data_IF_443766251965
#
_entry.id   IF_443766251965
#
_cell.length_a   1.000
_cell.length_b   1.000
_cell.length_c   1.000
_cell.angle_alpha   90.00
_cell.angle_beta   90.00
_cell.angle_gamma   90.00
#
_symmetry.space_group_name_H-M   'P 1'
#
loop_
_entity.id
_entity.type
_entity.pdbx_description
1 polymer ?
#
# COMPACT_ATOMS: atom_id res chain seq x y z
N UNK A 1 -5.00 -10.23 2.59
CA UNK A 1 -5.38 -9.73 0.69
C UNK A 1 -3.91 -9.52 0.61
N UNK A 2 -3.80 -9.82 -1.13
CA UNK A 2 -2.33 -9.73 -2.00
C UNK A 2 -2.18 -8.06 -1.56
N UNK A 3 -0.77 -8.11 -1.56
CA UNK A 3 -0.23 -6.47 -1.71
C UNK A 3 -0.01 -6.49 -3.32
N UNK A 4 -0.73 -5.23 -3.63
CA UNK A 4 -0.59 -5.26 -5.49
C UNK A 4 0.39 -4.04 -5.90
N UNK A 5 1.45 -4.90 -6.43
CA UNK A 5 2.54 -3.53 -6.93
C UNK A 5 2.35 -3.61 -8.36
N UNK A 6 2.63 -2.35 -8.85
CA UNK A 6 1.91 -1.61 -10.14
C UNK A 6 3.96 -1.39 -10.77
N UNK A 7 3.77 -2.04 -11.63
CA UNK A 7 5.29 -1.66 -12.10
C UNK A 7 5.20 -1.26 -13.53
N UNK A 8 5.09 0.33 -13.94
CA UNK A 8 4.75 0.78 -14.99
C UNK A 8 5.50 1.83 -15.86
N UNK A 9 5.48 2.48 -16.72
CA UNK A 9 6.23 2.99 -17.82
C UNK A 9 6.18 2.70 -19.23
N UNK A 10 6.40 3.31 -19.95
CA UNK A 10 6.68 3.13 -21.65
C UNK A 10 6.83 1.42 -22.01
N UNK A 11 6.41 1.43 -23.60
CA UNK A 11 7.01 -0.05 -24.08
C UNK A 11 8.40 -0.14 -24.03
N UNK A 12 9.10 -1.06 -23.71
CA UNK A 12 10.20 -1.09 -23.82
C UNK A 12 11.40 -0.31 -22.77
N UNK A 13 10.25 -0.27 -21.39
CA UNK A 13 11.26 0.54 -20.23
C UNK A 13 11.88 -0.76 -19.66
N UNK A 14 11.47 -2.09 -19.91
CA UNK A 14 12.39 -2.90 -19.40
C UNK A 14 11.34 -3.18 -17.66
N UNK A 15 9.92 -2.81 -17.85
CA UNK A 15 8.95 -3.65 -16.37
C UNK A 15 8.87 -4.75 -16.18
N UNK A 16 8.72 -5.74 -17.31
CA UNK A 16 8.85 -7.19 -17.50
C UNK A 16 10.09 -8.05 -16.81
N UNK A 17 11.20 -7.27 -17.17
CA UNK A 17 12.46 -7.66 -17.23
C UNK A 17 12.90 -7.14 -15.71
N UNK A 18 12.49 -6.07 -14.87
CA UNK A 18 12.54 -6.07 -13.67
C UNK A 18 11.30 -6.71 -13.02
N UNK A 19 10.38 -6.84 -13.47
CA UNK A 19 9.37 -7.75 -12.21
C UNK A 19 9.64 -9.14 -12.59
N UNK A 20 10.45 -9.61 -13.12
CA UNK A 20 10.97 -10.80 -13.00
C UNK A 20 11.75 -10.51 -12.28
N UNK A 21 12.86 -10.13 -12.23
CA UNK A 21 13.75 -9.84 -11.06
C UNK A 21 13.50 -9.80 -9.56
N UNK A 22 12.41 -8.81 -9.64
CA UNK A 22 11.67 -8.76 -8.56
C UNK A 22 10.67 -9.64 -7.92
N UNK A 23 9.86 -10.90 -8.61
CA UNK A 23 9.48 -12.09 -8.52
C UNK A 23 10.48 -12.75 -8.07
N UNK A 24 11.98 -12.69 -8.50
CA UNK A 24 12.55 -13.58 -8.07
C UNK A 24 12.99 -13.94 -7.20
N UNK A 25 13.48 -12.57 -6.42
CA UNK A 25 14.18 -11.73 -5.21
C UNK A 25 13.08 -12.39 -4.01
N UNK A 26 11.67 -11.99 -4.04
CA UNK A 26 10.58 -11.95 -3.44
C UNK A 26 9.83 -13.59 -3.13
N UNK A 27 10.43 -14.23 -3.93
CA UNK A 27 9.78 -15.38 -3.50
C UNK A 27 10.73 -16.50 -2.74
N UNK A 28 12.00 -15.45 -2.29
CA UNK A 28 12.96 -16.47 -1.50
C UNK A 28 12.36 -16.47 -0.56
N UNK A 29 11.09 -15.77 0.12
CA UNK A 29 10.75 -15.53 0.94
C UNK A 29 9.25 -14.98 1.82
N UNK A 30 8.68 -15.16 0.31
CA UNK A 30 6.85 -14.67 0.43
C UNK A 30 6.37 -15.44 -0.63
N UNK A 31 5.50 -15.53 -0.72
CA UNK A 31 4.38 -15.84 -2.12
C UNK A 31 4.30 -15.26 -3.04
N UNK A 32 4.66 -14.76 -4.19
CA UNK A 32 4.33 -14.28 -5.31
C UNK A 32 3.56 -14.62 -6.12
N UNK A 33 2.86 -13.77 -6.86
CA UNK A 33 2.32 -13.71 -8.19
C UNK A 33 2.15 -13.00 -8.62
N UNK A 34 2.52 -13.01 -10.29
CA UNK A 34 3.12 -12.27 -11.79
C UNK A 34 1.79 -12.06 -12.60
N UNK A 35 1.74 -11.56 -13.14
CA UNK A 35 0.55 -10.46 -14.04
C UNK A 35 1.41 -9.98 -15.37
N UNK A 36 1.86 -10.44 -16.28
CA UNK A 36 2.46 -9.82 -17.55
C UNK A 36 0.70 -9.01 -18.03
N UNK A 37 0.81 -8.14 -18.59
CA UNK A 37 -0.59 -7.70 -19.28
C UNK A 37 -0.16 -8.19 -20.30
N UNK A 38 0.63 -7.95 -21.56
CA UNK A 38 0.71 -8.59 -22.51
C UNK A 38 0.17 -9.77 -22.75
N UNK A 39 1.32 -11.04 -21.63
CA UNK A 39 0.50 -12.50 -22.03
C UNK A 39 -1.39 -12.60 -20.79
N UNK A 40 -1.90 -11.88 -20.12
CA UNK A 40 -3.25 -11.78 -19.95
C UNK A 40 -4.51 -11.18 -21.08
N UNK A 41 -3.74 -10.03 -22.19
CA UNK A 41 -4.39 -9.76 -23.44
C UNK A 41 -4.53 -11.16 -24.16
N UNK A 42 -3.14 -11.84 -24.18
CA UNK A 42 -3.24 -12.91 -25.48
C UNK A 42 -3.57 -14.50 -24.59
N UNK A 43 -4.32 -14.62 -23.48
CA UNK A 43 -4.86 -14.96 -22.55
C UNK A 43 -6.74 -15.29 -22.99
N UNK A 44 -6.73 -13.92 -23.57
CA UNK A 44 -8.32 -13.63 -23.49
C UNK A 44 -8.47 -13.03 -25.06
N UNK A 45 -7.10 -13.15 -25.69
CA UNK A 45 -7.53 -12.77 -27.20
C UNK A 45 -8.05 -11.59 -27.46
N UNK A 46 -7.29 -10.19 -26.33
CA UNK A 46 -8.06 -8.99 -26.23
C UNK A 46 -7.08 -8.00 -26.66
N UNK A 47 -6.81 -7.58 -27.34
CA UNK A 47 -5.44 -6.59 -28.06
C UNK A 47 -6.33 -5.33 -28.40
N UNK A 48 -7.34 -4.79 -28.25
CA UNK A 48 -7.87 -3.65 -27.90
C UNK A 48 -7.16 -2.49 -27.39
N UNK A 49 -6.65 -1.53 -28.10
CA UNK A 49 -6.31 -0.74 -27.42
C UNK A 49 -6.59 0.99 -26.81
N UNK A 50 -8.16 1.02 -27.46
CA UNK A 50 -8.93 1.86 -27.58
C UNK A 50 -8.87 2.13 -25.75
N UNK A 51 -9.40 3.41 -25.21
CA UNK A 51 -9.76 4.01 -24.42
C UNK A 51 -10.36 2.52 -23.05
N UNK A 52 -11.51 1.92 -24.03
CA UNK A 52 -12.12 1.33 -23.69
C UNK A 52 -11.76 -0.27 -23.05
N UNK A 53 -10.80 -0.65 -24.05
CA UNK A 53 -9.93 -1.76 -24.35
C UNK A 53 -9.15 -1.37 -22.94
N UNK A 54 -8.48 -0.44 -22.82
CA UNK A 54 -7.34 0.01 -21.78
C UNK A 54 -7.73 0.00 -20.22
N UNK A 55 -9.62 0.59 -20.08
CA UNK A 55 -10.14 0.34 -19.41
C UNK A 55 -10.20 -0.93 -19.03
N UNK A 56 -11.12 -1.93 -19.55
CA UNK A 56 -11.13 -3.20 -19.69
C UNK A 56 -9.66 -4.36 -19.12
N UNK A 57 -8.76 -3.80 -19.79
CA UNK A 57 -7.53 -4.47 -19.07
C UNK A 57 -7.16 -4.00 -17.83
N UNK A 58 -7.62 -2.88 -17.17
CA UNK A 58 -7.04 -2.47 -16.36
C UNK A 58 -7.58 -3.24 -15.34
N UNK A 59 -8.84 -3.19 -15.51
CA UNK A 59 -10.42 -3.91 -14.23
C UNK A 59 -9.74 -5.18 -14.36
N UNK A 60 -9.48 -6.09 -15.26
CA UNK A 60 -9.00 -7.60 -15.54
C UNK A 60 -7.61 -8.00 -14.68
N UNK A 61 -7.10 -6.87 -14.74
CA UNK A 61 -5.51 -6.96 -13.96
C UNK A 61 -5.78 -6.40 -12.23
N UNK A 62 -6.43 -6.00 -12.08
CA UNK A 62 -6.93 -5.39 -10.59
C UNK A 62 -7.93 -6.61 -10.34
N UNK A 63 -8.63 -7.58 -11.25
CA UNK A 63 -9.08 -8.94 -10.47
C UNK A 63 -8.57 -10.00 -9.79
N UNK A 64 -7.37 -10.16 -11.67
CA UNK A 64 -6.74 -11.04 -11.22
C UNK A 64 -5.50 -10.52 -9.78
N UNK A 65 -5.46 -9.75 -9.68
CA UNK A 65 -4.60 -9.44 -8.44
C UNK A 65 -5.19 -9.33 -7.47
N UNK A 66 -6.42 -9.17 -7.16
CA UNK A 66 -7.19 -9.46 -5.79
C UNK A 66 -7.68 -10.07 -5.42
N UNK A 67 -7.55 -11.55 -7.08
CA UNK A 67 -8.20 -12.76 -6.82
C UNK A 67 -7.38 -14.00 -6.36
N UNK A 68 -5.87 -13.38 -6.41
CA UNK A 68 -4.80 -14.70 -5.99
C UNK A 68 -4.31 -14.69 -4.07
N UNK A 69 -4.12 -15.53 -3.97
CA UNK A 69 -4.01 -16.27 -2.70
C UNK A 69 -2.32 -16.12 -2.96
N UNK A 70 -1.75 -14.99 -2.13
CA UNK A 70 -0.52 -14.55 -2.45
C UNK A 70 0.18 -13.14 -1.33
N UNK A 71 1.04 -13.56 -0.92
CA UNK A 71 1.80 -11.91 -0.22
C UNK A 71 1.99 -10.83 -0.99
N UNK A 72 2.36 -10.75 -2.43
CA UNK A 72 2.27 -10.04 -3.19
C UNK A 72 1.80 -10.18 -4.60
N UNK A 73 1.09 -9.15 -5.00
CA UNK A 73 0.97 -9.29 -6.85
C UNK A 73 1.17 -8.29 -7.49
N UNK A 74 1.98 -8.88 -8.44
CA UNK A 74 3.04 -7.69 -8.96
C UNK A 74 2.10 -8.29 -10.40
N UNK A 75 2.00 -6.55 -11.00
CA UNK A 75 1.13 -6.43 -12.54
C UNK A 75 2.28 -5.58 -13.17
N UNK A 76 2.66 -5.66 -14.16
CA UNK A 76 3.55 -4.80 -15.35
C UNK A 76 2.64 -4.55 -16.51
N UNK A 77 1.95 -3.27 -16.25
CA UNK A 77 2.19 -2.65 -17.66
C UNK A 77 1.98 -1.66 -18.18
N UNK A 78 1.70 -0.37 -19.02
CA UNK A 78 1.98 0.48 -19.48
C UNK A 78 1.36 1.49 -18.36
N UNK A 79 -0.13 1.11 -18.10
CA UNK A 79 -0.88 2.08 -17.48
C UNK A 79 -0.73 3.83 -17.32
N UNK A 80 -0.84 4.07 -18.69
CA UNK A 80 -0.52 5.65 -19.04
C UNK A 80 -0.67 6.63 -18.50
N UNK A 81 -2.73 6.82 -18.12
CA UNK A 81 -3.29 7.84 -17.65
C UNK A 81 -3.24 7.77 -16.31
N UNK A 82 -3.49 9.13 -15.62
CA UNK A 82 -3.95 8.47 -13.69
C UNK A 82 -4.79 7.84 -13.65
N UNK A 83 -6.39 7.90 -14.00
CA UNK A 83 -7.83 7.51 -14.48
C UNK A 83 -7.48 5.93 -14.42
N UNK A 84 -6.27 5.52 -15.51
CA UNK A 84 -6.05 3.89 -15.10
C UNK A 84 -5.50 3.60 -13.89
N UNK A 85 -4.54 4.48 -13.69
CA UNK A 85 -3.90 3.99 -11.98
C UNK A 85 -4.87 3.97 -11.13
N UNK A 86 -5.73 4.86 -10.89
CA UNK A 86 -6.73 4.89 -9.99
C UNK A 86 -7.46 3.60 -10.24
N UNK A 87 -8.22 3.19 -11.45
CA UNK A 87 -8.67 2.69 -11.31
C UNK A 87 -7.86 1.07 -10.78
N UNK A 88 -6.63 0.47 -11.08
CA UNK A 88 -6.22 -0.02 -10.45
C UNK A 88 -5.90 -0.19 -9.15
N UNK A 89 -5.51 0.59 -8.89
CA UNK A 89 -5.19 0.77 -7.15
C UNK A 89 -4.34 0.18 -6.22
N UNK A 90 -3.23 0.40 -6.87
CA UNK A 90 -1.71 -0.17 -6.46
C UNK A 90 -1.62 -0.03 -5.19
N UNK A 91 -1.05 -0.71 -4.37
CA UNK A 91 -0.61 -0.52 -2.98
C UNK A 91 0.86 -0.19 -3.00
N UNK A 92 1.32 -0.08 -4.08
CA UNK A 92 2.89 0.47 -4.53
C UNK A 92 3.08 0.71 -5.95
N UNK A 93 3.51 1.80 -5.95
CA UNK A 93 3.48 1.75 -8.30
C UNK A 93 5.23 2.14 -7.47
N UNK A 94 5.50 1.63 -8.38
CA UNK A 94 7.25 1.32 -9.68
C UNK A 94 7.18 1.85 -10.95
N UNK A 95 7.59 2.93 -11.49
CA UNK A 95 7.70 3.82 -12.21
C UNK A 95 9.21 3.33 -12.79
N UNK A 96 9.21 2.72 -14.20
CA UNK A 96 9.89 2.99 -15.11
C UNK A 96 10.31 3.29 -16.09
N UNK A 97 10.98 4.64 -15.90
CA UNK A 97 11.22 5.93 -16.51
C UNK A 97 12.71 6.05 -17.21
N UNK A 98 12.99 4.56 -17.61
CA UNK A 98 14.07 4.30 -18.53
C UNK A 98 14.60 4.74 -19.54
N UNK A 99 13.63 5.04 -20.51
CA UNK A 99 13.49 5.84 -21.50
C UNK A 99 12.86 6.83 -21.95
N UNK A 100 12.57 7.70 -22.70
CA UNK A 100 12.15 9.05 -22.74
C UNK A 100 10.69 8.51 -23.62
N UNK A 101 11.37 7.89 -25.05
CA UNK A 101 10.26 7.79 -26.00
C UNK A 101 9.57 5.75 -26.05
N UNK A 102 8.87 5.49 -26.00
CA UNK A 102 8.67 4.13 -26.77
C UNK A 102 8.23 3.88 -27.72
N UNK A 103 8.38 2.40 -28.11
CA UNK A 103 8.23 2.13 -29.74
C UNK A 103 6.92 2.71 -30.00
N UNK A 104 5.49 3.72 -29.38
CA UNK A 104 4.18 3.18 -29.93
C UNK A 104 3.93 4.92 -29.67
N UNK A 105 4.34 5.86 -31.13
CA UNK A 105 4.16 7.23 -30.53
C UNK A 105 2.55 7.83 -30.30
N UNK A 106 1.51 6.98 -29.93
CA UNK A 106 -0.23 6.70 -29.75
C UNK A 106 0.41 6.75 -28.18
N UNK A 107 1.12 5.72 -27.61
CA UNK A 107 0.89 5.30 -26.28
C UNK A 107 2.36 6.36 -25.74
N UNK A 108 2.93 7.46 -26.60
CA UNK A 108 4.14 8.26 -25.59
C UNK A 108 2.83 9.21 -26.26
N UNK A 109 2.05 9.63 -26.98
CA UNK A 109 1.45 11.06 -26.43
C UNK A 109 0.19 11.03 -25.43
N UNK A 110 -0.05 9.02 -24.99
CA UNK A 110 -1.36 9.05 -24.03
C UNK A 110 -0.73 9.09 -22.85
N UNK A 111 0.84 9.12 -22.98
CA UNK A 111 1.25 8.71 -21.73
C UNK A 111 1.37 10.05 -20.03
N UNK A 112 0.81 9.74 -19.44
CA UNK A 112 1.13 10.84 -18.39
C UNK A 112 1.63 10.21 -17.02
N UNK A 113 3.18 11.49 -16.97
CA UNK A 113 4.09 10.89 -16.15
C UNK A 113 2.95 11.05 -14.91
N UNK A 114 3.28 9.89 -13.53
CA UNK A 114 2.73 9.49 -12.25
C UNK A 114 2.85 10.94 -11.63
N UNK A 115 1.89 11.57 -10.77
CA UNK A 115 2.38 12.74 -9.99
C UNK A 115 2.74 12.16 -8.72
N UNK A 116 2.59 10.94 -8.31
CA UNK A 116 3.28 10.13 -7.25
C UNK A 116 3.19 9.12 -7.23
N UNK A 117 4.69 8.25 -7.00
CA UNK A 117 5.11 6.85 -6.65
C UNK A 117 5.75 6.68 -5.67
N UNK A 118 6.25 5.53 -5.31
CA UNK A 118 7.00 4.79 -4.13
C UNK A 118 8.24 4.60 -4.82
N UNK A 119 8.64 4.51 -5.94
CA UNK A 119 9.70 4.49 -6.77
C UNK A 119 10.12 4.86 -8.28
N UNK A 120 10.81 5.52 -8.34
CA UNK A 120 10.79 6.00 -9.61
C UNK A 120 12.63 5.37 -10.15
N UNK A 121 12.16 4.78 -10.95
CA UNK A 121 13.50 3.45 -11.56
C UNK A 121 13.94 4.62 -12.93
N UNK A 122 14.93 5.26 -13.05
CA UNK A 122 15.39 6.00 -14.32
C UNK A 122 16.50 5.49 -14.70
N UNK A 123 17.10 4.10 -14.15
CA UNK A 123 18.47 3.58 -14.80
C UNK A 123 18.16 2.64 -14.36
N UNK A 124 18.69 1.45 -15.37
CA UNK A 124 18.53 -0.22 -14.97
C UNK A 124 19.83 -0.45 -14.14
N UNK A 125 19.74 -0.85 -13.12
CA UNK A 125 20.72 -1.02 -11.81
C UNK A 125 20.14 -2.33 -11.42
N UNK A 126 20.86 -3.16 -10.93
CA UNK A 126 20.35 -4.68 -9.75
C UNK A 126 20.34 -4.11 -8.34
N UNK A 127 20.76 -2.63 -7.82
CA UNK A 127 20.24 -2.09 -6.57
C UNK A 127 19.37 -1.81 -6.59
N UNK A 128 18.23 -1.48 -7.47
CA UNK A 128 17.29 -0.97 -7.24
C UNK A 128 16.06 -2.42 -7.29
N UNK A 129 16.08 -3.13 -7.50
CA UNK A 129 15.45 -4.59 -7.20
C UNK A 129 15.75 -5.32 -5.53
N UNK A 130 17.22 -4.95 -5.53
CA UNK A 130 17.90 -5.18 -3.92
C UNK A 130 16.81 -4.40 -3.11
N UNK A 131 16.74 -2.86 -3.47
CA UNK A 131 16.35 -2.27 -2.30
C UNK A 131 14.75 -2.14 -2.54
N UNK A 132 14.25 -1.90 -3.54
CA UNK A 132 13.01 -2.11 -3.39
C UNK A 132 12.48 -3.68 -3.12
N UNK A 133 12.68 -4.43 -3.65
CA UNK A 133 12.41 -6.00 -2.28
C UNK A 133 12.39 -5.88 -1.34
N UNK A 134 13.84 -5.30 -0.26
CA UNK A 134 14.17 -5.20 1.20
C UNK A 134 12.71 -4.34 1.70
N UNK A 135 12.57 -3.56 1.09
CA UNK A 135 11.56 -2.75 1.44
C UNK A 135 10.25 -2.76 1.57
N UNK A 136 9.76 -3.88 0.51
CA UNK A 136 8.70 -4.04 0.50
C UNK A 136 8.31 -5.58 1.99
N UNK A 137 9.49 -5.83 1.82
CA UNK A 137 9.35 -7.15 2.78
C UNK A 137 9.66 -6.56 4.32
N UNK A 138 10.03 -5.29 4.29
CA UNK A 138 9.70 -4.62 5.66
C UNK A 138 8.42 -4.36 6.57
N UNK A 139 7.71 -4.79 7.51
CA UNK A 139 6.85 -4.56 8.11
C UNK A 139 6.04 -3.09 7.57
N UNK A 140 5.30 -2.85 6.93
CA UNK A 140 4.83 -1.16 6.96
C UNK A 140 4.66 -1.03 8.57
N UNK A 141 5.67 -0.70 9.45
CA UNK A 141 4.78 0.06 10.22
C UNK A 141 4.18 1.12 10.13
N UNK A 142 2.61 0.80 11.01
CA UNK A 142 1.39 1.81 10.53
C UNK A 142 2.02 2.96 11.34
N UNK A 143 1.59 3.84 10.32
CA UNK A 143 1.52 5.11 10.14
C UNK A 143 1.69 5.85 11.27
N UNK A 144 2.61 6.76 11.64
CA UNK A 144 2.91 7.28 13.30
C UNK A 144 1.15 7.82 13.43
N UNK A 145 0.68 8.50 12.25
CA UNK A 145 -0.41 9.49 12.30
C UNK A 145 -1.90 8.29 12.50
N UNK A 146 -1.48 7.08 11.83
CA UNK A 146 -2.67 6.35 12.43
C UNK A 146 -2.46 5.54 13.49
N UNK A 147 -1.15 5.26 13.87
CA UNK A 147 -1.37 4.99 15.79
C UNK A 147 -1.73 5.81 16.06
N UNK A 148 -1.21 7.30 16.22
CA UNK A 148 -1.97 8.25 16.83
C UNK A 148 -3.41 8.43 17.35
N UNK A 149 -3.96 7.81 15.83
CA UNK A 149 -5.64 8.50 15.60
C UNK A 149 -6.01 7.26 16.55
N UNK A 150 -5.79 6.14 16.36
CA UNK A 150 -5.99 4.62 17.09
C UNK A 150 -5.73 5.18 18.62
N UNK A 151 -4.38 5.94 19.25
CA UNK A 151 -4.49 5.89 20.43
C UNK A 151 -5.63 6.69 21.03
N UNK A 152 -5.61 7.85 20.24
CA UNK A 152 -6.61 8.78 20.71
C UNK A 152 -8.10 8.65 20.88
N UNK A 153 -8.54 8.05 19.64
CA UNK A 153 -9.78 7.46 19.82
C UNK A 153 -10.58 6.24 20.94
N UNK A 154 -9.87 5.35 20.98
CA UNK A 154 -9.51 4.50 22.44
C UNK A 154 -9.39 4.85 23.61
N UNK A 155 -8.58 6.42 23.74
CA UNK A 155 -8.47 6.82 24.64
C UNK A 155 -10.10 7.80 25.30
N UNK A 156 -10.44 8.13 24.05
CA UNK A 156 -12.01 9.26 23.85
C UNK A 156 -12.99 7.85 24.70
N UNK A 157 -12.95 6.29 23.83
CA UNK A 157 -13.88 5.63 24.21
C UNK A 157 -14.04 5.04 25.92
N UNK A 158 -12.50 5.13 25.62
CA UNK A 158 -12.64 4.51 27.42
C UNK A 158 -12.50 5.65 28.60
N UNK A 159 -12.56 6.83 28.38
CA UNK A 159 -13.10 8.01 29.21
C UNK A 159 -14.18 8.24 29.16
N UNK A 160 -15.31 8.12 27.91
CA UNK A 160 -16.41 8.42 27.89
C UNK A 160 -17.24 7.01 28.93
N UNK A 161 -16.64 5.72 28.03
CA UNK A 161 -17.19 4.66 29.09
C UNK A 161 -17.09 4.68 30.83
N UNK A 162 -16.34 5.31 31.13
CA UNK A 162 -15.59 5.63 32.48
C UNK A 162 -16.68 6.63 33.05
N UNK A 163 -17.03 8.00 32.51
CA UNK A 163 -17.70 8.99 32.70
C UNK A 163 -19.15 8.12 32.82
N UNK A 164 -19.59 7.66 31.44
CA UNK A 164 -21.35 6.90 31.82
C UNK A 164 -21.52 6.26 32.79
N UNK A 165 -20.25 4.92 32.99
CA UNK A 165 -20.50 4.23 34.04
C UNK A 165 -20.84 5.10 35.80
N UNK A 166 -19.71 6.05 35.81
CA UNK A 166 -19.53 7.00 36.89
C UNK A 166 -20.96 7.56 37.39
N UNK A 167 -21.29 8.16 36.17
CA UNK A 167 -22.78 9.10 36.50
C UNK A 167 -23.74 7.78 36.37
N UNK A 168 -24.09 6.75 35.77
CA UNK A 168 -25.76 5.98 36.21
C UNK A 168 -25.11 5.41 37.56
N UNK A 169 -23.79 5.34 38.09
CA UNK A 169 -23.92 4.80 39.42
C UNK A 169 -24.51 6.20 40.80
N UNK A 170 -23.77 7.29 40.15
CA UNK A 170 -23.38 8.73 41.28
C UNK A 170 -24.63 9.26 41.15
N UNK A 171 -24.78 9.12 39.91
CA UNK A 171 -26.49 10.04 39.43
C UNK A 171 -25.88 11.82 39.18
N UNK A 172 -24.81 11.84 39.52
CA UNK A 172 -24.18 13.36 39.80
C UNK A 172 -23.17 13.85 38.15
N UNK A 173 -23.44 14.79 37.25
CA UNK A 173 -22.48 14.88 36.45
C UNK A 173 -20.94 15.13 37.00
N UNK A 174 -20.81 16.15 38.46
CA UNK A 174 -19.60 16.92 38.59
C UNK A 174 -18.98 15.84 39.16
N UNK A 175 -19.22 14.72 39.97
CA UNK A 175 -18.75 13.98 40.45
C UNK A 175 -18.54 12.46 39.51
N UNK A 176 -18.88 12.50 38.50
CA UNK A 176 -18.82 11.37 37.45
C UNK A 176 -17.68 12.20 36.31
N UNK A 177 -17.32 13.40 36.48
CA UNK A 177 -16.48 14.78 35.20
C UNK A 177 -15.61 14.35 36.11
N UNK A 178 -15.12 14.12 37.76
CA UNK A 178 -13.90 14.14 38.48
C UNK A 178 -13.41 12.52 38.43
N UNK A 179 -14.42 11.92 38.39
CA UNK A 179 -13.67 10.19 38.46
C UNK A 179 -13.05 10.00 37.01
N UNK A 180 -13.66 10.71 36.02
CA UNK A 180 -13.27 10.33 34.90
C UNK A 180 -12.08 11.16 34.62
N UNK A 181 -11.91 12.63 34.86
CA UNK A 181 -10.64 12.94 35.08
C UNK A 181 -9.33 12.62 35.90
N UNK A 182 -9.72 11.98 37.03
CA UNK A 182 -8.50 11.59 37.67
C UNK A 182 -8.28 10.44 36.88
N UNK A 183 -8.82 9.21 36.26
CA UNK A 183 -8.92 8.08 35.68
C UNK A 183 -7.59 8.78 34.10
N UNK A 184 -8.11 9.80 33.70
CA UNK A 184 -7.08 9.54 32.58
C UNK A 184 -5.42 10.04 33.09
N UNK A 185 -5.75 10.84 34.02
CA UNK A 185 -4.24 11.34 34.93
C UNK A 185 -3.08 9.63 35.14
N UNK A 186 -4.12 9.08 36.11
CA UNK A 186 -3.76 7.99 36.47
C UNK A 186 -3.42 6.75 35.71
N UNK A 187 -4.25 6.45 34.85
CA UNK A 187 -3.93 5.67 33.56
C UNK A 187 -2.48 6.36 32.63
N UNK A 188 -2.53 7.57 32.03
CA UNK A 188 -1.33 7.81 31.81
C UNK A 188 0.14 7.84 32.72
N UNK A 189 0.07 7.88 34.51
CA UNK A 189 0.91 7.86 34.80
C UNK A 189 1.16 6.08 34.95
N UNK A 190 0.73 5.13 35.23
CA UNK A 190 0.49 3.49 35.26
C UNK A 190 1.16 3.37 33.91
N UNK A 191 0.62 3.30 33.01
CA UNK A 191 1.46 3.03 31.45
C UNK A 191 2.71 3.62 31.64
N UNK A 192 3.17 4.73 31.78
CA UNK A 192 4.43 5.35 31.96
C UNK A 192 5.71 4.46 32.90
N UNK A 193 4.68 4.03 34.04
CA UNK A 193 6.01 3.13 34.97
C UNK A 193 5.46 2.13 34.26
N UNK A 194 4.42 1.31 33.64
CA UNK A 194 5.08 -0.10 33.30
C UNK A 194 5.89 -0.44 32.01
N UNK A 195 5.35 0.72 31.08
CA UNK A 195 6.92 0.81 30.23
C UNK A 195 8.34 0.98 31.26
N UNK A 196 8.30 1.65 31.57
CA UNK A 196 9.94 1.39 32.72
C UNK A 196 9.73 0.68 33.11
N UNK A 197 9.52 -0.42 33.73
CA UNK A 197 9.47 -1.73 34.33
C UNK A 197 9.77 -2.77 33.06
N UNK A 198 9.28 -2.55 31.89
CA UNK A 198 9.78 -3.56 31.00
C UNK A 198 10.67 -3.28 30.30
N UNK A 199 11.09 -2.13 30.14
CA UNK A 199 12.56 -1.71 29.72
C UNK A 199 13.81 -2.45 30.31
N UNK A 200 13.35 -2.48 31.86
CA UNK A 200 14.65 -3.55 32.72
C UNK A 200 14.52 -4.65 33.10
N UNK A 201 13.58 -5.34 32.03
CA UNK A 201 12.95 -7.21 32.12
C UNK A 201 13.86 -7.73 30.68
N UNK A 202 14.90 -6.80 30.08
CA UNK A 202 15.76 -7.10 29.14
C UNK A 202 16.72 -8.06 29.19
#
# INVERSE_FOLDING_TARGET
MSKRILVMGLPGSGKTTFSQELVKKLMLTHTVKWFNADTVREQYNDWDFSPEGRLRQVTRMRELADSCDADFSICDFVCPTQELRDVFDADVIIWMDTIKEGRFNDTNKLFQPPLDVDYHVTDWTADWVKSIAANLTIPRSESHLRSITKAISWRIIGTSETFLISWAITGQIGSAGGIAGIQVVLSTLLYWAHERVWHKIK
#
